data_IF_067977522673
#
_entry.id   IF_067977522673
#
_cell.length_a   1.000
_cell.length_b   1.000
_cell.length_c   1.000
_cell.angle_alpha   90.00
_cell.angle_beta   90.00
_cell.angle_gamma   90.00
#
_symmetry.space_group_name_H-M   'P 1'
#
loop_
_entity.id
_entity.type
_entity.pdbx_description
1 polymer ?
#
# COMPACT_ATOMS: atom_id res chain seq x y z
N UNK A 1 -11.01 5.46 16.21
CA UNK A 1 -11.88 6.42 15.15
C UNK A 1 -13.31 5.94 14.97
N UNK A 2 -13.54 4.43 14.88
CA UNK A 2 -14.97 3.75 14.94
C UNK A 2 -16.21 4.32 15.60
N UNK A 3 -15.42 4.08 17.26
CA UNK A 3 -16.36 4.47 18.70
C UNK A 3 -16.27 5.84 18.61
N UNK A 4 -15.83 6.84 17.97
CA UNK A 4 -15.33 8.25 18.24
C UNK A 4 -16.58 8.80 17.30
N UNK A 5 -16.72 8.28 15.95
CA UNK A 5 -18.04 8.73 14.87
C UNK A 5 -18.98 7.78 15.73
N UNK A 6 -18.94 6.48 16.44
CA UNK A 6 -20.58 6.57 16.91
C UNK A 6 -21.14 7.52 18.03
N UNK A 7 -19.91 7.82 18.48
CA UNK A 7 -20.09 8.85 19.59
C UNK A 7 -21.39 10.17 19.20
N UNK A 8 -20.55 10.55 17.94
CA UNK A 8 -21.44 11.70 17.28
C UNK A 8 -23.09 11.29 16.32
N UNK A 9 -22.70 9.81 16.12
CA UNK A 9 -24.21 9.04 15.75
C UNK A 9 -23.96 9.47 14.01
N UNK A 10 -22.42 8.77 13.53
CA UNK A 10 -21.98 9.15 11.92
C UNK A 10 -21.83 7.55 12.05
N UNK A 11 -22.86 6.78 11.27
CA UNK A 11 -22.72 5.39 10.57
C UNK A 11 -21.52 5.24 9.76
N UNK A 12 -20.47 4.06 10.16
CA UNK A 12 -19.29 3.86 9.41
C UNK A 12 -19.72 2.25 9.25
N UNK A 13 -18.93 2.73 7.62
CA UNK A 13 -18.76 1.70 6.72
C UNK A 13 -17.31 1.31 6.41
N UNK A 14 -16.80 0.16 6.84
CA UNK A 14 -15.78 -0.04 6.63
C UNK A 14 -15.46 -1.19 5.70
N UNK A 15 -14.48 -0.99 4.16
CA UNK A 15 -14.26 -1.97 3.71
C UNK A 15 -13.09 -2.23 3.58
N UNK A 16 -12.32 -3.42 3.60
CA UNK A 16 -11.20 -4.11 4.31
C UNK A 16 -10.82 -5.48 3.54
N UNK A 17 -9.45 -5.41 3.49
CA UNK A 17 -9.12 -7.27 3.29
C UNK A 17 -8.12 -7.63 3.64
N UNK A 18 -7.49 -7.16 4.98
CA UNK A 18 -6.80 -7.93 5.89
C UNK A 18 -7.58 -8.58 6.60
N UNK A 19 -7.03 -9.66 7.45
CA UNK A 19 -7.20 -10.44 8.53
C UNK A 19 -7.86 -9.72 9.22
N UNK A 20 -9.43 -9.67 9.91
CA UNK A 20 -9.69 -9.66 11.67
C UNK A 20 -8.86 -9.51 12.34
N UNK A 21 -8.61 -8.91 13.25
CA UNK A 21 -8.45 -9.20 14.40
C UNK A 21 -9.62 -10.06 15.57
N UNK A 22 -9.31 -10.54 16.64
CA UNK A 22 -10.21 -11.55 17.50
C UNK A 22 -11.19 -10.74 17.96
N UNK A 23 -11.23 -9.07 18.12
CA UNK A 23 -12.38 -8.23 17.75
C UNK A 23 -12.64 -7.26 16.51
N UNK A 24 -13.72 -7.22 16.32
CA UNK A 24 -13.88 -6.08 14.96
C UNK A 24 -14.63 -4.80 15.29
N UNK A 25 -14.01 -4.10 14.83
CA UNK A 25 -14.99 -2.56 15.06
C UNK A 25 -16.37 -2.85 15.13
N UNK A 26 -17.29 -1.69 16.22
CA UNK A 26 -18.40 -1.69 16.33
C UNK A 26 -19.09 -0.56 14.92
N UNK A 27 -18.74 -0.89 14.20
CA UNK A 27 -19.12 -0.69 12.37
C UNK A 27 -20.24 -1.25 11.77
N UNK A 28 -20.99 0.38 11.64
CA UNK A 28 -22.56 0.11 11.00
C UNK A 28 -22.61 -1.35 9.74
N UNK A 29 -21.34 -1.16 9.25
CA UNK A 29 -20.99 -2.49 8.11
C UNK A 29 -19.71 -2.41 8.08
N UNK A 30 -18.94 -4.02 7.69
CA UNK A 30 -17.82 -4.09 7.49
C UNK A 30 -18.19 -5.00 6.48
N UNK A 31 -17.43 -5.10 5.29
CA UNK A 31 -17.07 -5.47 4.22
C UNK A 31 -15.82 -6.17 3.58
N UNK A 32 -15.43 -6.87 4.35
CA UNK A 32 -14.44 -7.47 4.01
C UNK A 32 -13.99 -9.37 3.95
N UNK A 33 -13.43 -9.81 2.56
CA UNK A 33 -13.55 -11.15 2.31
C UNK A 33 -12.92 -12.33 3.36
N UNK A 34 -12.31 -11.66 4.28
CA UNK A 34 -11.72 -12.23 5.82
C UNK A 34 -11.68 -12.57 6.73
N UNK A 35 -13.33 -11.58 6.75
CA UNK A 35 -14.34 -11.73 8.16
C UNK A 35 -15.12 -13.10 8.41
N UNK A 36 -15.00 -13.61 9.50
CA UNK A 36 -14.65 -14.38 9.95
C UNK A 36 -16.34 -15.37 10.22
N UNK A 37 -16.51 -16.54 9.44
CA UNK A 37 -17.52 -17.40 8.72
C UNK A 37 -17.92 -16.28 7.24
N UNK A 38 -17.55 -15.61 6.65
CA UNK A 38 -17.34 -15.04 5.34
C UNK A 38 -16.85 -16.46 4.50
N UNK A 39 -18.69 -16.53 3.63
CA UNK A 39 -18.11 -17.80 2.67
C UNK A 39 -17.47 -17.26 1.33
N UNK A 40 -16.90 -16.02 1.32
CA UNK A 40 -16.75 -15.92 -0.09
C UNK A 40 -15.22 -16.40 -0.55
N UNK A 41 -15.15 -16.94 -1.64
CA UNK A 41 -14.06 -17.53 -1.60
C UNK A 41 -12.61 -17.28 -2.62
N UNK A 42 -12.88 -15.99 -2.49
CA UNK A 42 -11.68 -15.09 -2.85
C UNK A 42 -10.99 -14.43 -1.95
N UNK A 43 -10.39 -15.11 -0.51
CA UNK A 43 -9.89 -14.64 0.11
C UNK A 43 -8.59 -13.66 0.05
N UNK A 44 -7.91 -13.51 -1.25
CA UNK A 44 -7.11 -12.41 -1.79
C UNK A 44 -6.90 -11.62 -1.97
N UNK A 45 -8.66 -11.22 -2.10
CA UNK A 45 -9.21 -9.93 -2.72
C UNK A 45 -8.33 -8.98 -2.27
N UNK A 46 -7.83 -7.90 -3.33
CA UNK A 46 -7.20 -6.77 -2.72
C UNK A 46 -8.07 -5.71 -2.25
N UNK A 47 -8.01 -4.64 -1.65
CA UNK A 47 -8.57 -3.70 -1.02
C UNK A 47 -9.30 -3.09 -2.00
N UNK A 48 -8.59 -2.78 -3.41
CA UNK A 48 -9.43 -2.40 -4.55
C UNK A 48 -10.26 -2.96 -4.99
N UNK A 49 -10.67 -4.68 -5.37
CA UNK A 49 -11.06 -5.39 -5.55
C UNK A 49 -12.61 -5.55 -4.68
N UNK A 50 -12.24 -5.42 -3.20
CA UNK A 50 -13.52 -5.12 -2.73
C UNK A 50 -14.45 -3.74 -2.97
N UNK A 51 -13.56 -2.83 -3.30
CA UNK A 51 -14.47 -1.81 -3.03
C UNK A 51 -15.16 -1.83 -5.13
N UNK A 52 -14.35 -2.48 -5.61
CA UNK A 52 -15.15 -2.91 -7.26
C UNK A 52 -16.61 -3.73 -6.81
N UNK A 53 -16.28 -4.77 -5.77
CA UNK A 53 -17.72 -5.30 -5.52
C UNK A 53 -18.74 -5.01 -4.56
N UNK A 54 -18.10 -3.59 -3.58
CA UNK A 54 -18.86 -2.79 -3.16
C UNK A 54 -19.73 -2.06 -4.11
N UNK A 55 -19.21 -1.50 -5.37
CA UNK A 55 -19.86 -0.64 -6.19
C UNK A 55 -20.26 -1.45 -7.38
N UNK A 56 -20.43 -2.53 -7.44
CA UNK A 56 -21.30 -3.73 -7.81
C UNK A 56 -22.35 -3.90 -7.01
N UNK A 57 -22.23 -3.79 -5.84
CA UNK A 57 -23.35 -4.11 -5.15
C UNK A 57 -24.54 -3.03 -4.95
N UNK A 58 -23.93 -2.14 -5.19
CA UNK A 58 -24.84 -0.82 -4.86
C UNK A 58 -25.61 -0.25 -6.51
N UNK A 59 -24.45 -0.52 -7.59
CA UNK A 59 -25.26 -0.23 -8.67
C UNK A 59 -26.50 -1.45 -8.76
N UNK A 60 -26.67 -2.23 -8.38
CA UNK A 60 -27.83 -3.41 -8.26
C UNK A 60 -28.66 -2.85 -7.57
N UNK A 61 -28.26 -2.21 -6.58
CA UNK A 61 -29.08 -2.16 -5.37
C UNK A 61 -30.11 -1.08 -5.69
N UNK A 62 -29.08 0.09 -6.52
CA UNK A 62 -29.81 1.19 -7.49
C UNK A 62 -30.74 1.25 -8.16
N UNK A 63 -30.46 0.23 -9.10
CA UNK A 63 -30.98 -0.36 -10.49
C UNK A 63 -32.59 -0.81 -9.89
N UNK A 64 -32.42 -1.59 -8.89
CA UNK A 64 -33.70 -2.28 -8.44
C UNK A 64 -34.55 -1.38 -7.79
N UNK A 65 -33.88 -0.05 -7.29
CA UNK A 65 -34.68 1.26 -6.77
C UNK A 65 -35.22 1.80 -7.42
N UNK A 66 -35.31 1.62 -9.04
CA UNK A 66 -35.33 2.99 -10.36
C UNK A 66 -34.65 3.91 -10.67
N UNK A 67 -33.29 4.32 -9.82
CA UNK A 67 -32.43 5.53 -9.30
C UNK A 67 -31.99 5.55 -10.81
N UNK A 68 -32.01 4.56 -11.89
CA UNK A 68 -31.37 5.05 -13.27
C UNK A 68 -32.48 5.26 -14.47
N UNK A 69 -33.76 5.05 -14.07
CA UNK A 69 -34.59 5.60 -14.76
C UNK A 69 -34.63 6.68 -15.90
N UNK A 70 -33.91 7.36 -15.59
CA UNK A 70 -33.60 8.76 -15.72
C UNK A 70 -32.58 9.24 -16.29
N UNK A 71 -31.30 8.45 -15.90
CA UNK A 71 -29.69 8.49 -16.00
C UNK A 71 -29.16 7.41 -16.23
N UNK A 72 -27.84 7.25 -16.84
CA UNK A 72 -27.24 6.26 -17.23
C UNK A 72 -26.40 5.62 -16.59
N UNK A 73 -26.89 4.04 -16.48
CA UNK A 73 -26.09 3.65 -15.68
C UNK A 73 -24.56 3.58 -15.98
N UNK A 74 -23.78 3.58 -14.61
CA UNK A 74 -22.33 3.54 -15.22
C UNK A 74 -21.79 2.17 -15.50
N UNK A 75 -20.64 1.99 -16.31
CA UNK A 75 -19.96 0.58 -16.48
C UNK A 75 -18.79 0.45 -15.70
N UNK A 76 -19.04 -0.88 -14.76
CA UNK A 76 -17.92 -0.95 -13.90
C UNK A 76 -16.65 -1.06 -14.64
N UNK A 77 -16.55 -1.85 -15.65
CA UNK A 77 -15.45 -1.96 -17.06
C UNK A 77 -14.77 -1.07 -16.76
N UNK A 78 -15.79 0.44 -16.82
CA UNK A 78 -14.54 1.69 -16.56
C UNK A 78 -13.38 1.82 -15.74
N UNK A 79 -13.35 0.88 -14.37
CA UNK A 79 -12.66 1.17 -13.40
C UNK A 79 -11.69 -0.42 -13.22
N UNK A 80 -11.74 -1.21 -14.59
CA UNK A 80 -11.43 -2.09 -13.95
C UNK A 80 -9.25 -1.86 -14.59
N UNK A 81 -8.58 -1.14 -14.64
CA UNK A 81 -7.41 -0.86 -14.89
C UNK A 81 -7.45 -0.23 -13.77
N UNK A 82 -8.05 0.56 -12.98
CA UNK A 82 -7.64 0.64 -11.42
C UNK A 82 -7.92 -0.56 -10.95
N UNK A 83 -8.89 -1.05 -10.78
CA UNK A 83 -8.95 -2.12 -10.08
C UNK A 83 -7.39 -3.62 -10.03
N UNK A 84 -7.24 -3.64 -11.84
CA UNK A 84 -5.48 -4.06 -11.87
C UNK A 84 -4.18 -3.53 -11.50
N UNK A 85 -4.38 -2.60 -11.44
CA UNK A 85 -3.15 -1.10 -11.01
C UNK A 85 -3.30 -1.15 -9.31
N UNK A 86 -4.23 -1.60 -8.71
CA UNK A 86 -4.36 -1.46 -6.68
C UNK A 86 -4.15 -2.81 -6.82
N UNK A 87 -4.69 -4.10 -7.64
CA UNK A 87 -4.64 -5.47 -7.08
C UNK A 87 -2.82 -5.67 -6.91
N UNK A 88 -2.60 -5.20 -7.91
CA UNK A 88 -0.76 -5.07 -8.53
C UNK A 88 0.17 -4.54 -6.97
N UNK A 89 -0.48 -3.45 -7.32
CA UNK A 89 0.29 -2.43 -6.65
C UNK A 89 0.49 -3.01 -4.93
N UNK A 90 -0.49 -3.96 -4.53
CA UNK A 90 -1.07 -4.50 -3.24
C UNK A 90 -0.55 -5.96 -2.98
N UNK A 91 0.33 -6.12 -4.06
CA UNK A 91 0.99 -7.75 -4.12
C UNK A 91 0.23 -8.80 -3.33
N UNK A 92 -1.17 -8.75 -3.47
CA UNK A 92 -1.62 -10.12 -3.02
C UNK A 92 -1.69 -11.09 -4.25
N UNK A 93 -1.98 -12.59 -3.72
CA UNK A 93 -1.54 -13.54 -5.01
C UNK A 93 -2.79 -13.25 -5.72
N UNK A 94 -2.31 -13.63 -6.81
CA UNK A 94 -3.34 -14.26 -8.53
C UNK A 94 -4.30 -15.12 -8.02
N UNK A 95 -4.96 -15.07 -7.24
CA UNK A 95 -6.06 -16.10 -6.88
C UNK A 95 -7.06 -16.38 -8.62
N UNK A 96 -8.06 -16.97 -8.01
CA UNK A 96 -8.93 -17.21 -9.52
C UNK A 96 -9.47 -15.99 -10.19
N UNK A 97 -9.89 -15.35 -8.83
CA UNK A 97 -10.82 -13.80 -9.49
C UNK A 97 -9.98 -12.95 -9.41
N UNK A 98 -8.89 -12.85 -8.77
CA UNK A 98 -7.73 -11.33 -8.87
C UNK A 98 -7.16 -11.33 -10.36
N UNK A 99 -6.58 -12.65 -10.59
CA UNK A 99 -6.20 -12.64 -12.24
C UNK A 99 -7.35 -12.41 -13.01
N UNK A 100 -8.61 -12.80 -12.76
CA UNK A 100 -9.63 -12.76 -13.74
C UNK A 100 -9.32 -10.72 -13.65
N UNK A 101 -9.88 -9.98 -12.77
CA UNK A 101 -9.96 -8.42 -12.54
C UNK A 101 -8.29 -8.08 -13.03
N UNK A 102 -7.44 -8.29 -13.13
CA UNK A 102 -5.61 -7.86 -13.23
C UNK A 102 -6.31 -8.22 -15.04
N UNK A 103 -6.27 -9.43 -15.17
CA UNK A 103 -6.39 -9.71 -16.97
C UNK A 103 -6.95 -8.90 -17.85
N UNK A 104 -8.69 -8.53 -16.89
CA UNK A 104 -9.70 -7.68 -18.09
C UNK A 104 -8.60 -6.30 -17.81
N UNK A 105 -8.81 -5.72 -16.51
CA UNK A 105 -7.41 -4.22 -16.42
C UNK A 105 -6.80 -4.21 -17.28
N UNK A 106 -6.05 -5.11 -17.49
CA UNK A 106 -4.39 -4.66 -18.35
C UNK A 106 -5.26 -5.04 -19.72
N UNK A 107 -6.26 -5.86 -20.16
CA UNK A 107 -6.78 -5.66 -21.65
C UNK A 107 -7.23 -4.35 -21.61
N UNK A 108 -8.14 -3.99 -20.58
CA UNK A 108 -8.68 -2.20 -21.24
C UNK A 108 -7.37 -1.49 -21.29
N UNK A 109 -6.38 -1.13 -20.42
CA UNK A 109 -5.26 -0.52 -20.74
C UNK A 109 -4.68 -0.61 -21.88
N UNK A 110 -4.57 -1.85 -22.63
CA UNK A 110 -3.85 -2.24 -23.66
C UNK A 110 -4.80 -1.41 -25.02
N UNK A 111 -5.90 -1.48 -25.12
CA UNK A 111 -6.61 -1.07 -25.67
C UNK A 111 -7.30 0.40 -25.42
N UNK A 112 -6.10 1.11 -25.02
CA UNK A 112 -5.95 2.93 -24.97
C UNK A 112 -7.46 3.05 -24.08
N UNK A 113 -7.72 2.52 -23.28
CA UNK A 113 -9.01 3.06 -22.63
C UNK A 113 -8.48 3.31 -20.61
N UNK A 114 -7.48 3.40 -20.72
CA UNK A 114 -7.06 3.22 -19.42
C UNK A 114 -7.33 4.87 -18.69
N UNK A 115 -7.42 5.28 -17.56
CA UNK A 115 -7.19 6.74 -16.96
C UNK A 115 -6.27 7.40 -17.61
N UNK A 116 -6.53 8.40 -17.90
CA UNK A 116 -5.46 9.11 -18.10
C UNK A 116 -3.60 9.34 -17.57
N UNK A 117 -3.96 9.76 -16.27
CA UNK A 117 -2.96 8.93 -15.07
C UNK A 117 -2.29 8.29 -15.53
N UNK A 118 -3.00 6.65 -15.59
CA UNK A 118 -2.54 5.61 -15.46
C UNK A 118 -1.13 5.57 -17.39
N UNK A 119 -1.86 5.97 -17.99
CA UNK A 119 -1.01 6.50 -19.30
C UNK A 119 0.03 7.29 -19.11
N UNK A 120 -0.16 8.37 -19.08
CA UNK A 120 1.17 9.17 -18.34
C UNK A 120 1.93 8.45 -17.64
N UNK A 121 1.22 8.04 -16.09
CA UNK A 121 2.81 6.92 -15.56
C UNK A 121 4.00 5.53 -16.19
N UNK A 122 2.73 5.22 -16.94
CA UNK A 122 3.26 4.21 -18.11
C UNK A 122 4.48 4.88 -18.93
N UNK A 123 4.00 6.17 -19.33
CA UNK A 123 5.08 6.98 -20.13
C UNK A 123 6.33 7.26 -19.78
N UNK A 124 6.46 8.02 -18.43
CA UNK A 124 7.26 8.16 -17.40
C UNK A 124 8.06 6.98 -16.93
N UNK A 125 7.29 5.33 -16.96
CA UNK A 125 7.97 4.14 -16.87
C UNK A 125 8.75 3.61 -17.91
N UNK A 126 8.54 4.78 -19.20
CA UNK A 126 9.20 3.64 -20.12
C UNK A 126 8.43 2.69 -20.94
N UNK A 127 7.18 2.39 -20.99
CA UNK A 127 6.44 1.07 -20.91
C UNK A 127 5.49 1.89 -22.09
N UNK A 128 5.56 1.22 -22.74
CA UNK A 128 4.09 1.13 -23.72
C UNK A 128 2.62 0.68 -23.69
N UNK A 129 2.10 1.22 -23.22
CA UNK A 129 -0.01 0.92 -22.83
C UNK A 129 -0.20 -0.09 -23.96
N UNK A 130 0.30 -0.50 -25.25
CA UNK A 130 -0.45 -1.49 -26.02
C UNK A 130 0.09 -2.47 -25.49
N UNK A 131 1.10 -2.84 -25.13
CA UNK A 131 2.39 -4.14 -24.52
C UNK A 131 2.13 -4.63 -23.00
N UNK A 132 1.62 -3.46 -22.24
CA UNK A 132 2.19 -3.30 -21.11
C UNK A 132 2.05 -4.51 -20.26
N UNK A 133 2.22 -4.71 -18.90
CA UNK A 133 2.35 -6.21 -18.53
C UNK A 133 1.95 -6.11 -17.02
N UNK A 134 1.65 -6.82 -16.26
CA UNK A 134 1.82 -6.98 -14.97
C UNK A 134 2.76 -5.94 -13.55
N UNK A 135 4.03 -6.71 -14.55
CA UNK A 135 5.41 -6.03 -14.21
C UNK A 135 5.74 -4.85 -14.44
N UNK A 136 5.31 -3.58 -15.65
CA UNK A 136 5.24 -2.31 -15.83
C UNK A 136 4.62 -1.83 -14.65
N UNK A 137 2.84 -2.18 -14.33
CA UNK A 137 2.68 -2.01 -13.07
C UNK A 137 3.12 -1.82 -11.86
N UNK A 138 3.75 -2.96 -11.49
CA UNK A 138 4.06 -3.59 -10.40
C UNK A 138 5.48 -2.63 -10.34
N UNK A 139 6.18 -2.43 -10.98
CA UNK A 139 7.75 -1.88 -11.19
C UNK A 139 7.51 -0.72 -12.19
N UNK A 140 6.67 -0.21 -12.23
CA UNK A 140 6.76 1.07 -13.17
C UNK A 140 5.53 2.46 -12.53
N UNK A 141 4.35 1.94 -12.61
CA UNK A 141 3.38 2.77 -12.20
C UNK A 141 3.51 3.02 -10.17
N UNK A 142 3.04 1.41 -10.02
CA UNK A 142 3.06 1.62 -8.72
C UNK A 142 3.94 1.93 -7.34
N UNK A 143 5.54 2.18 -7.72
CA UNK A 143 6.90 3.09 -6.94
C UNK A 143 6.00 4.39 -7.04
N UNK A 144 6.17 4.84 -8.07
CA UNK A 144 5.45 6.80 -8.82
C UNK A 144 4.40 6.80 -7.17
N UNK A 145 3.13 5.91 -7.45
CA UNK A 145 2.14 6.11 -6.74
C UNK A 145 2.18 6.33 -4.96
N UNK A 146 3.76 5.07 -4.73
CA UNK A 146 3.82 4.89 -3.40
C UNK A 146 4.53 5.57 -2.95
N UNK A 147 5.32 6.20 -3.54
CA UNK A 147 6.39 7.37 -3.41
C UNK A 147 6.04 8.21 -3.06
N UNK A 148 4.96 9.44 -3.48
CA UNK A 148 4.19 10.27 -2.90
C UNK A 148 3.19 10.12 -1.43
N UNK A 149 3.00 9.08 -0.78
CA UNK A 149 2.45 8.73 0.21
C UNK A 149 3.90 8.33 1.21
N UNK A 150 4.75 8.34 0.88
CA UNK A 150 5.98 8.25 1.60
C UNK A 150 7.03 9.59 2.00
N UNK A 151 7.23 10.43 0.97
CA UNK A 151 7.92 11.57 0.77
C UNK A 151 7.29 12.85 1.23
N UNK A 152 5.79 12.87 0.65
CA UNK A 152 4.92 14.13 0.30
C UNK A 152 3.30 13.73 0.82
N UNK A 153 2.71 14.08 0.07
CA UNK A 153 1.18 14.13 -0.23
C UNK A 153 0.46 13.62 -1.16
N UNK A 154 0.07 11.63 -0.12
CA UNK A 154 -0.67 11.26 -0.85
C UNK A 154 -1.75 11.57 -1.87
N UNK A 155 -2.65 12.47 -1.80
CA UNK A 155 -3.04 13.40 -2.65
C UNK A 155 -2.73 13.34 -4.06
N UNK A 156 -1.40 14.09 -4.21
CA UNK A 156 -0.70 14.02 -5.92
C UNK A 156 -1.55 12.52 -6.62
N UNK A 157 -1.37 11.13 -6.00
CA UNK A 157 -1.32 10.23 -6.62
C UNK A 157 -2.58 10.03 -6.80
N UNK A 158 -3.90 10.19 -5.97
CA UNK A 158 -5.18 10.50 -6.19
C UNK A 158 -5.70 11.57 -7.24
N UNK A 159 -5.20 12.82 -7.34
CA UNK A 159 -5.14 13.95 -8.05
C UNK A 159 -5.50 12.82 -9.87
N UNK A 160 -3.98 12.38 -9.75
CA UNK A 160 -3.14 11.79 -10.77
C UNK A 160 -3.83 10.69 -11.53
N UNK A 161 -4.47 9.76 -10.51
CA UNK A 161 -5.77 8.76 -11.17
C UNK A 161 -6.58 9.05 -11.81
N UNK A 162 -7.43 10.49 -11.44
CA UNK A 162 -8.49 11.25 -11.20
C UNK A 162 -8.90 12.42 -12.25
N UNK A 163 -7.45 12.31 -12.67
CA UNK A 163 -7.21 13.57 -14.31
C UNK A 163 -7.91 13.09 -15.53
N UNK A 164 -8.07 14.33 -15.98
CA UNK A 164 -7.98 14.12 -17.24
C UNK A 164 -6.88 14.05 -18.21
N UNK A 165 -6.85 14.57 -19.92
CA UNK A 165 -6.07 13.80 -20.54
C UNK A 165 -5.33 15.43 -20.63
N UNK A 166 -6.03 16.45 -19.87
CA UNK A 166 -5.30 18.04 -20.34
C UNK A 166 -4.41 18.58 -18.99
N UNK A 167 -4.58 17.24 -17.94
CA UNK A 167 -3.60 17.55 -16.52
C UNK A 167 -2.94 16.27 -15.66
N UNK A 168 -3.08 15.23 -16.54
CA UNK A 168 -2.40 14.19 -16.10
C UNK A 168 -1.02 13.78 -16.37
N UNK A 169 -0.73 14.38 -17.11
CA UNK A 169 1.28 14.72 -17.70
C UNK A 169 1.50 15.23 -16.54
N UNK A 170 0.99 16.53 -16.34
CA UNK A 170 1.65 17.10 -14.84
C UNK A 170 1.73 16.97 -13.80
N UNK A 171 0.72 15.93 -12.92
CA UNK A 171 0.88 14.92 -11.74
C UNK A 171 1.41 13.89 -12.12
N UNK A 172 1.53 12.73 -13.28
CA UNK A 172 2.53 12.03 -13.32
C UNK A 172 4.02 12.36 -13.17
N UNK A 173 4.25 13.76 -14.03
CA UNK A 173 5.62 14.58 -14.13
C UNK A 173 6.07 14.46 -12.22
N UNK A 174 5.36 15.32 -11.27
CA UNK A 174 5.24 15.24 -10.10
C UNK A 174 5.68 13.81 -9.23
N UNK A 175 5.25 12.99 -9.79
CA UNK A 175 5.31 11.46 -9.04
C UNK A 175 6.33 11.04 -9.72
N UNK A 176 6.75 11.51 -10.36
CA UNK A 176 8.05 10.95 -11.11
C UNK A 176 9.12 11.84 -10.55
N UNK A 177 9.42 13.13 -10.56
CA UNK A 177 10.25 13.42 -9.77
C UNK A 177 10.22 12.74 -8.34
N UNK A 178 9.30 12.83 -7.58
CA UNK A 178 9.09 12.38 -5.63
C UNK A 178 9.77 11.21 -5.81
N UNK A 179 9.41 10.02 -7.04
CA UNK A 179 9.92 8.76 -6.87
C UNK A 179 11.63 8.47 -7.32
N UNK A 180 11.83 9.36 -8.71
CA UNK A 180 13.45 9.84 -8.45
C UNK A 180 14.37 10.06 -6.87
N UNK A 181 13.91 11.08 -6.65
CA UNK A 181 14.14 12.00 -5.08
C UNK A 181 14.14 10.47 -4.52
N UNK A 182 13.13 10.02 -4.18
CA UNK A 182 12.88 8.79 -3.33
C UNK A 182 13.71 7.78 -3.45
N UNK A 183 14.29 7.12 -4.96
CA UNK A 183 15.39 6.68 -5.38
C UNK A 183 16.88 6.75 -4.64
N UNK A 184 17.42 8.68 -4.90
CA UNK A 184 18.31 8.51 -4.50
C UNK A 184 18.47 8.62 -2.80
N UNK A 185 17.24 9.07 -2.13
CA UNK A 185 17.27 8.66 -0.57
C UNK A 185 17.48 6.77 -0.22
N UNK A 186 16.79 6.55 -1.51
CA UNK A 186 16.74 4.98 -0.80
C UNK A 186 18.50 4.53 -1.27
N UNK A 187 19.30 5.11 -2.40
CA UNK A 187 20.28 4.66 -2.43
C UNK A 187 21.34 4.84 -1.48
N UNK A 188 21.39 6.31 -0.82
CA UNK A 188 22.01 6.65 -0.16
C UNK A 188 22.25 6.32 1.49
N UNK A 189 20.56 5.76 2.11
CA UNK A 189 20.72 5.28 3.45
C UNK A 189 20.98 4.06 2.99
N UNK A 190 20.79 2.93 2.01
CA UNK A 190 21.28 2.03 1.69
C UNK A 190 22.94 1.90 2.09
N UNK A 191 23.81 2.75 1.21
CA UNK A 191 24.87 2.76 1.53
C UNK A 191 25.25 3.05 3.11
N UNK A 192 24.77 3.74 3.35
CA UNK A 192 25.32 4.37 4.66
C UNK A 192 24.71 2.78 5.45
N UNK A 193 23.84 2.01 5.61
CA UNK A 193 23.60 1.03 6.20
C UNK A 193 24.02 -0.17 6.03
N UNK A 194 24.66 -0.41 4.72
CA UNK A 194 26.09 -1.13 4.69
C UNK A 194 26.94 -1.10 5.15
N UNK A 195 27.20 0.18 5.06
CA UNK A 195 28.71 0.80 5.34
C UNK A 195 28.61 0.39 7.25
N UNK A 196 27.32 0.60 7.86
CA UNK A 196 27.41 0.31 9.44
C UNK A 196 27.54 -0.99 9.65
N UNK A 197 26.42 -1.99 8.70
CA UNK A 197 26.52 -2.92 9.11
C UNK A 197 27.78 -4.04 8.78
N UNK A 198 28.56 -3.60 8.02
CA UNK A 198 30.38 -4.54 7.82
C UNK A 198 31.02 -3.97 8.90
N UNK A 199 30.85 -3.03 9.48
CA UNK A 199 31.22 -2.64 11.07
C UNK A 199 30.87 -3.54 12.46
N UNK A 200 29.54 -3.88 12.10
CA UNK A 200 28.98 -4.97 13.08
C UNK A 200 29.41 -6.77 12.76
N UNK A 201 30.42 -6.53 13.66
CA UNK A 201 31.00 -7.94 14.00
C UNK A 201 29.30 -9.14 13.97
N UNK A 202 29.27 -9.89 12.95
CA UNK A 202 27.99 -10.96 12.71
C UNK A 202 28.27 -12.45 13.64
N UNK A 203 28.57 -12.02 14.86
CA UNK A 203 29.05 -13.22 16.30
C UNK A 203 27.33 -13.99 16.22
N UNK A 204 27.30 -15.44 16.83
CA UNK A 204 26.48 -16.05 17.20
C UNK A 204 25.80 -15.51 18.24
N UNK A 205 26.29 -14.85 18.96
CA UNK A 205 25.62 -13.83 19.93
C UNK A 205 24.56 -12.51 19.22
N UNK A 206 24.40 -12.31 18.02
CA UNK A 206 24.03 -11.74 17.22
C UNK A 206 22.25 -11.71 17.11
N UNK A 207 21.67 -11.41 18.24
CA UNK A 207 19.96 -11.61 17.75
C UNK A 207 19.22 -10.52 16.84
N UNK A 208 19.72 -9.95 17.01
CA UNK A 208 18.82 -8.45 15.45
C UNK A 208 19.97 -7.16 15.80
N UNK A 209 19.09 -6.27 14.89
CA UNK A 209 20.37 -5.17 14.13
C UNK A 209 18.84 -3.88 14.28
N UNK A 210 19.66 -2.80 15.06
CA UNK A 210 19.05 -1.67 15.10
C UNK A 210 19.83 -0.54 14.66
N UNK A 211 19.24 0.17 13.21
CA UNK A 211 20.22 0.80 12.54
C UNK A 211 19.51 2.51 12.67
N UNK A 212 20.24 3.12 12.81
CA UNK A 212 20.10 4.65 13.12
C UNK A 212 20.68 5.81 12.21
N UNK A 213 20.51 6.72 11.31
CA UNK A 213 21.55 7.76 11.18
C UNK A 213 20.59 9.23 11.06
N UNK A 214 20.74 10.08 11.18
CA UNK A 214 20.29 11.65 12.13
C UNK A 214 19.84 11.58 10.53
N UNK A 215 20.26 11.62 9.38
CA UNK A 215 19.62 12.14 7.86
C UNK A 215 18.71 10.96 7.38
N UNK A 216 18.47 9.68 7.89
CA UNK A 216 17.24 9.10 7.62
C UNK A 216 15.93 9.61 7.28
N UNK A 217 15.55 9.43 6.25
CA UNK A 217 13.90 9.47 5.74
C UNK A 217 12.96 8.21 6.44
N UNK A 218 12.05 8.67 6.94
CA UNK A 218 11.03 7.90 7.91
C UNK A 218 10.32 7.19 6.41
N UNK A 219 9.45 7.98 5.69
CA UNK A 219 9.23 7.53 4.33
C UNK A 219 10.29 5.83 3.50
N UNK A 220 11.45 5.88 4.18
CA UNK A 220 12.60 4.93 3.47
C UNK A 220 12.89 4.29 4.46
N UNK A 221 12.90 3.90 5.73
CA UNK A 221 13.78 3.04 6.80
C UNK A 221 13.03 1.73 6.64
N UNK A 222 12.18 1.84 5.97
CA UNK A 222 11.36 -0.14 6.03
C UNK A 222 11.77 -0.78 4.67
N UNK A 223 12.05 0.10 3.69
CA UNK A 223 13.27 -0.47 2.53
C UNK A 223 14.39 -1.10 2.92
N UNK A 224 15.11 -0.40 3.69
CA UNK A 224 16.60 -0.35 4.47
C UNK A 224 16.19 -1.38 4.72
N UNK A 225 15.58 -1.42 5.84
CA UNK A 225 15.75 -2.54 7.12
C UNK A 225 15.00 -3.77 6.48
N UNK A 226 14.34 -3.92 5.47
CA UNK A 226 14.03 -5.72 4.52
C UNK A 226 15.41 -5.86 3.98
N UNK A 227 16.16 -4.95 3.23
CA UNK A 227 16.80 -5.35 2.48
C UNK A 227 18.06 -5.77 4.01
N UNK A 228 18.63 -4.83 4.43
CA UNK A 228 19.56 -5.44 5.39
C UNK A 228 19.06 -6.89 6.74
N UNK A 229 17.46 -7.23 6.52
CA UNK A 229 17.13 -8.49 7.38
C UNK A 229 17.60 -9.40 6.38
N UNK A 230 17.38 -8.90 4.66
CA UNK A 230 17.42 -10.35 3.74
C UNK A 230 19.33 -10.57 3.88
N UNK A 231 20.37 -9.68 4.03
CA UNK A 231 21.61 -9.52 3.97
C UNK A 231 22.16 -10.49 5.21
N UNK A 232 21.48 -9.93 6.30
CA UNK A 232 22.11 -10.27 7.41
C UNK A 232 21.25 -11.57 8.43
N UNK A 233 20.07 -11.81 7.75
CA UNK A 233 18.97 -13.55 8.04
C UNK A 233 18.80 -12.74 9.70
N UNK A 234 18.39 -12.00 10.10
CA UNK A 234 18.51 -11.60 11.43
C UNK A 234 17.30 -10.38 11.10
N UNK A 235 16.15 -10.11 12.70
CA UNK A 235 15.47 -8.98 13.06
C UNK A 235 16.03 -7.89 12.57
N UNK A 236 15.51 -7.04 12.16
CA UNK A 236 16.05 -5.13 11.46
C UNK A 236 14.93 -4.35 12.51
N UNK A 237 15.72 -3.60 13.04
CA UNK A 237 14.89 -2.37 13.39
C UNK A 237 15.77 -1.14 12.44
N UNK A 238 15.10 -0.31 12.17
CA UNK A 238 15.96 1.09 11.45
C UNK A 238 14.77 2.17 11.66
N UNK A 239 15.83 2.84 12.50
CA UNK A 239 14.82 4.81 12.60
C UNK A 239 15.27 5.48 12.14
N UNK A 240 14.54 6.63 11.65
CA UNK A 240 14.16 7.55 11.54
C UNK A 240 14.07 8.58 12.20
N UNK A 241 14.71 10.07 12.60
CA UNK A 241 13.81 10.79 13.37
C UNK A 241 12.84 11.46 12.99
N UNK A 242 11.51 11.77 13.44
CA UNK A 242 10.49 12.62 13.16
C UNK A 242 10.19 13.79 13.77
N UNK A 243 10.81 14.32 14.75
CA UNK A 243 10.59 15.20 15.76
C UNK A 243 12.15 15.12 16.49
N UNK A 244 12.21 16.52 17.00
CA UNK A 244 13.39 16.61 18.14
C UNK A 244 13.94 15.19 19.11
N UNK A 245 12.65 14.95 19.33
CA UNK A 245 12.48 14.13 20.61
C UNK A 245 12.04 12.18 20.31
N UNK A 246 11.71 12.22 18.72
CA UNK A 246 10.71 11.19 18.39
C UNK A 246 11.95 10.63 17.49
N UNK A 247 12.09 9.17 17.61
CA UNK A 247 12.81 8.54 16.31
C UNK A 247 11.41 7.20 16.11
N UNK A 248 10.96 7.30 14.59
CA UNK A 248 9.93 6.29 13.89
C UNK A 248 11.02 5.48 13.60
N UNK A 249 10.39 3.80 13.60
CA UNK A 249 11.57 3.07 13.67
C UNK A 249 10.50 1.65 12.54
N UNK A 250 11.31 1.15 11.71
CA UNK A 250 10.36 0.52 10.69
C UNK A 250 11.13 -1.05 11.14
N UNK A 251 10.60 -2.31 11.30
CA UNK A 251 10.64 -3.43 12.16
C UNK A 251 10.40 -4.63 11.17
N UNK A 252 11.61 -5.00 10.66
CA UNK A 252 11.69 -6.38 9.93
C UNK A 252 12.05 -7.57 10.26
N UNK A 253 11.15 -8.72 10.46
CA UNK A 253 11.63 -10.07 10.94
C UNK A 253 11.59 -11.04 9.83
N UNK A 254 12.13 -11.95 10.77
CA UNK A 254 12.68 -13.22 9.89
C UNK A 254 11.38 -14.59 10.08
N UNK A 255 11.20 -15.90 9.43
CA UNK A 255 10.68 -16.40 9.61
C UNK A 255 10.95 -17.15 11.22
N UNK A 256 10.04 -17.20 12.13
CA UNK A 256 10.10 -18.12 13.17
C UNK A 256 10.16 -17.30 14.21
N UNK A 257 10.22 -15.44 14.18
CA UNK A 257 10.25 -14.36 15.37
C UNK A 257 9.45 -13.95 14.95
N UNK A 258 8.36 -13.73 15.91
CA UNK A 258 7.74 -12.36 15.80
C UNK A 258 7.81 -10.76 16.17
N UNK A 259 8.36 -10.13 15.77
CA UNK A 259 8.88 -9.36 15.67
C UNK A 259 8.06 -7.72 16.75
N UNK A 260 6.59 -7.92 17.06
CA UNK A 260 5.58 -7.42 17.30
C UNK A 260 5.87 -7.77 18.88
N UNK A 261 5.45 -9.39 19.15
CA UNK A 261 5.85 -9.76 20.80
C UNK A 261 7.29 -8.84 20.96
N UNK A 262 8.14 -9.40 20.40
CA UNK A 262 9.58 -8.39 21.14
C UNK A 262 9.30 -6.97 20.75
N UNK A 263 8.82 -6.20 20.52
CA UNK A 263 8.19 -5.00 21.04
C UNK A 263 7.71 -4.71 21.60
N UNK A 264 6.64 -5.46 22.14
CA UNK A 264 5.58 -5.81 23.49
C UNK A 264 6.22 -5.79 24.59
N UNK A 265 6.86 -7.25 24.55
CA UNK A 265 7.85 -7.07 25.87
C UNK A 265 8.77 -6.13 26.41
N UNK A 266 9.14 -5.51 25.20
CA UNK A 266 10.44 -4.28 25.27
C UNK A 266 9.51 -3.37 25.91
N UNK A 267 7.90 -2.69 25.31
CA UNK A 267 7.33 -1.82 25.81
C UNK A 267 6.57 -1.67 27.34
N UNK A 268 6.95 -3.37 27.77
CA UNK A 268 6.23 -3.82 28.81
C UNK A 268 7.44 -3.41 29.89
N UNK A 269 8.35 -3.82 29.91
CA UNK A 269 9.50 -3.56 30.60
C UNK A 269 10.32 -1.82 30.67
N UNK A 270 9.97 -1.83 29.66
CA UNK A 270 10.31 0.14 30.01
C UNK A 270 9.16 0.71 29.02
N UNK A 271 8.28 0.70 30.32
CA UNK A 271 6.97 2.10 30.23
C UNK A 271 7.44 3.45 30.18
N UNK A 272 6.76 4.18 28.95
CA UNK A 272 7.07 5.36 28.38
C UNK A 272 8.46 5.15 27.10
N UNK A 273 8.91 4.18 26.80
CA UNK A 273 10.02 4.08 26.16
C UNK A 273 9.42 3.80 24.59
N UNK A 274 8.40 3.45 24.57
CA UNK A 274 8.07 3.04 22.91
C UNK A 274 6.67 3.83 22.75
N UNK A 275 6.11 4.96 22.99
CA UNK A 275 4.57 5.61 22.64
C UNK A 275 4.14 4.81 22.33
N UNK A 276 4.17 4.03 20.93
CA UNK A 276 3.17 3.60 19.56
C UNK A 276 4.32 2.22 18.84
N UNK A 277 3.28 1.39 18.58
CA UNK A 277 3.91 0.27 17.83
C UNK A 277 2.60 -0.36 17.49
N UNK A 278 2.96 -1.24 16.22
CA UNK A 278 1.99 -1.96 15.45
C UNK A 278 2.21 -2.47 14.13
N UNK A 279 1.02 -3.39 13.41
CA UNK A 279 1.82 -4.48 12.15
C UNK A 279 1.66 -5.35 12.48
#
# INVERSE_FOLDING_TARGET
FVDEANRYGIDVLITDHHLPGEEVPAAAAIVNPNQTGCGFASKNLAGVGVAFYLLSGVRRQLRADGWFDDRPIPRLSDYLDLVALGTIADVVPLDRNNRILVNEGIRRIRAGRARPGINALLHYAGADFRNVTARDLAFGVGPRLNAAGRLQDMSLGIECLLSGEDSADEFANALNDINSDRKEIENEMKEQAETALSSIPVTESLVGICLYHREWHQGVVGIVASRIKDKAHRPVIAFARTSETELKGSARSIRGFHIRDALDAIATRNPGLVSKFGG
#
